data_IF_138765151845
#
_entry.id   IF_138765151845
#
_cell.length_a   1.000
_cell.length_b   1.000
_cell.length_c   1.000
_cell.angle_alpha   90.00
_cell.angle_beta   90.00
_cell.angle_gamma   90.00
#
_symmetry.space_group_name_H-M   'P 1'
#
loop_
_entity.id
_entity.type
_entity.pdbx_description
1 polymer ?
#
# COMPACT_ATOMS: atom_id res chain seq x y z
N UNK A 1 30.40 9.49 -6.37
CA UNK A 1 28.67 9.70 -6.63
C UNK A 1 28.18 9.52 -5.38
N UNK A 2 27.23 9.91 -5.08
CA UNK A 2 26.14 8.86 -4.12
C UNK A 2 25.31 8.49 -4.95
N UNK A 3 25.07 6.77 -4.49
CA UNK A 3 23.84 6.34 -5.09
C UNK A 3 22.79 6.64 -4.89
N UNK A 4 21.76 6.96 -5.61
CA UNK A 4 20.23 7.39 -5.66
C UNK A 4 19.15 6.38 -5.85
N UNK A 5 18.47 6.00 -5.03
CA UNK A 5 17.00 5.05 -5.15
C UNK A 5 16.06 5.69 -5.08
N UNK A 6 15.09 5.19 -5.95
CA UNK A 6 13.33 5.60 -5.41
C UNK A 6 12.79 4.48 -5.15
N UNK A 7 12.51 5.03 -3.78
CA UNK A 7 11.17 3.90 -3.10
C UNK A 7 10.04 3.93 -3.71
N UNK A 8 9.79 3.06 -4.28
CA UNK A 8 8.67 2.86 -5.42
C UNK A 8 8.02 1.98 -4.66
N UNK A 9 6.68 1.96 -4.47
CA UNK A 9 5.22 1.36 -4.28
C UNK A 9 4.61 0.96 -5.28
N UNK A 10 4.37 1.63 -6.39
CA UNK A 10 3.73 1.64 -7.94
C UNK A 10 2.08 2.46 -7.41
N UNK A 11 2.02 2.81 -6.31
CA UNK A 11 0.73 3.50 -6.11
C UNK A 11 1.11 4.59 -6.52
N UNK A 12 -0.02 5.79 -6.64
CA UNK A 12 0.28 7.08 -8.02
C UNK A 12 1.04 8.33 -7.20
N UNK A 13 1.60 8.15 -5.62
CA UNK A 13 2.87 9.27 -5.11
C UNK A 13 3.69 8.94 -5.60
N UNK A 14 3.91 7.76 -5.35
CA UNK A 14 5.64 7.41 -5.76
C UNK A 14 5.92 7.11 -7.54
N UNK A 15 5.03 6.25 -7.83
CA UNK A 15 4.90 6.33 -9.41
C UNK A 15 5.07 7.78 -9.89
N UNK A 16 4.21 9.00 -9.65
CA UNK A 16 4.40 10.39 -9.92
C UNK A 16 5.84 10.66 -9.41
N UNK A 17 6.35 10.38 -8.18
CA UNK A 17 7.58 10.94 -8.32
C UNK A 17 8.70 10.27 -9.09
N UNK A 18 8.45 8.73 -9.50
CA UNK A 18 9.62 8.71 -10.39
C UNK A 18 9.27 8.93 -11.69
N UNK A 19 8.22 8.91 -12.38
CA UNK A 19 7.93 9.50 -13.57
C UNK A 19 8.90 10.48 -13.95
N UNK A 20 8.53 11.74 -12.94
CA UNK A 20 9.11 13.41 -12.53
C UNK A 20 10.25 13.02 -12.93
N UNK A 21 11.22 12.50 -11.38
CA UNK A 21 12.41 12.04 -11.44
C UNK A 21 13.59 11.89 -13.00
N UNK A 22 12.71 10.71 -13.65
CA UNK A 22 12.98 10.58 -15.19
C UNK A 22 12.74 11.83 -15.92
N UNK A 23 11.93 12.34 -16.09
CA UNK A 23 11.37 13.79 -16.79
C UNK A 23 12.17 14.30 -16.74
N UNK A 24 12.86 15.24 -15.19
CA UNK A 24 13.65 16.20 -14.95
C UNK A 24 15.35 15.80 -14.81
N UNK A 25 15.47 14.86 -15.09
CA UNK A 25 16.76 13.98 -15.81
C UNK A 25 17.27 13.91 -14.12
N UNK A 26 16.65 13.85 -13.03
CA UNK A 26 17.56 14.15 -11.56
C UNK A 26 18.33 12.54 -11.45
N UNK A 27 18.96 12.59 -10.88
CA UNK A 27 20.41 11.45 -10.63
C UNK A 27 19.19 10.36 -9.97
N UNK A 28 19.47 9.25 -10.85
CA UNK A 28 18.58 7.71 -10.25
C UNK A 28 18.86 6.84 -10.87
N UNK A 29 20.06 5.87 -9.96
CA UNK A 29 20.86 4.61 -10.41
C UNK A 29 19.75 3.21 -10.01
N UNK A 30 18.59 3.76 -9.36
CA UNK A 30 17.73 2.29 -9.01
C UNK A 30 16.39 2.64 -8.17
N UNK A 31 15.09 1.94 -8.57
CA UNK A 31 14.16 1.76 -8.24
C UNK A 31 14.22 0.69 -7.35
N UNK A 32 13.62 0.75 -6.20
CA UNK A 32 13.51 -0.34 -5.16
C UNK A 32 12.02 -0.28 -4.35
N UNK A 33 11.02 -1.38 -5.06
CA UNK A 33 10.17 -2.02 -4.54
C UNK A 33 10.24 -3.17 -3.36
N UNK A 34 9.63 -3.08 -2.28
CA UNK A 34 9.20 -3.88 -1.19
C UNK A 34 7.93 -4.46 -1.23
N UNK A 35 7.48 -5.38 -2.23
CA UNK A 35 7.07 -6.73 -2.47
C UNK A 35 6.04 -7.15 -1.24
N UNK A 36 5.27 -6.94 -0.41
CA UNK A 36 4.49 -8.19 0.70
C UNK A 36 3.63 -8.96 0.13
N UNK A 37 3.53 -9.33 -1.49
CA UNK A 37 2.85 -10.27 -1.86
C UNK A 37 0.94 -9.57 -2.22
N UNK A 38 0.57 -8.73 -1.16
CA UNK A 38 -1.13 -8.33 -1.03
C UNK A 38 -0.94 -7.37 -1.90
N UNK A 39 -0.58 -6.75 -2.24
CA UNK A 39 -0.42 -5.98 -3.73
C UNK A 39 -2.24 -6.11 -4.28
N UNK A 40 -3.19 -5.15 -4.92
CA UNK A 40 -3.29 -5.42 -5.84
C UNK A 40 -2.93 -6.00 -7.35
N UNK A 41 -3.85 -6.32 -8.00
CA UNK A 41 -2.59 -6.78 -9.43
C UNK A 41 -2.49 -5.49 -10.13
N UNK A 42 -3.55 -4.66 -10.08
CA UNK A 42 -2.79 -3.09 -10.73
C UNK A 42 -1.55 -2.69 -10.50
N UNK A 43 -1.32 -2.91 -9.33
CA UNK A 43 -0.27 -2.22 -9.16
C UNK A 43 0.81 -2.76 -9.36
N UNK A 44 0.77 -4.64 -10.03
CA UNK A 44 1.79 -5.29 -10.58
C UNK A 44 1.86 -5.11 -11.90
N UNK A 45 0.98 -4.72 -12.69
CA UNK A 45 0.28 -4.04 -13.64
C UNK A 45 1.39 -2.95 -14.00
N UNK A 46 1.13 -2.06 -12.97
CA UNK A 46 1.53 -0.96 -13.16
C UNK A 46 3.14 -1.09 -13.36
N UNK A 47 3.71 -1.78 -12.40
CA UNK A 47 5.09 -2.42 -12.28
C UNK A 47 5.73 -2.79 -13.23
N UNK A 48 4.78 -3.41 -13.96
CA UNK A 48 5.08 -4.01 -15.35
C UNK A 48 5.33 -3.31 -16.04
N UNK A 49 4.28 -2.52 -16.38
CA UNK A 49 4.40 -1.48 -17.57
C UNK A 49 5.50 -0.39 -17.69
N UNK A 50 5.89 -0.08 -16.63
CA UNK A 50 7.25 0.78 -15.93
C UNK A 50 8.46 0.12 -16.59
N UNK A 51 8.61 -1.79 -15.67
CA UNK A 51 10.00 -2.37 -15.91
C UNK A 51 10.98 -1.97 -17.55
N UNK A 52 10.15 -2.12 -18.63
CA UNK A 52 10.81 -1.68 -19.72
C UNK A 52 11.44 -0.34 -20.06
N UNK A 53 10.81 0.60 -19.65
CA UNK A 53 11.26 1.98 -19.75
C UNK A 53 12.58 2.39 -18.53
N UNK A 54 12.14 1.75 -17.20
CA UNK A 54 13.35 1.48 -16.30
C UNK A 54 14.98 0.80 -17.20
N UNK A 55 14.13 -0.21 -18.09
CA UNK A 55 15.81 -1.18 -18.41
C UNK A 55 16.27 -0.05 -19.83
N UNK A 56 15.74 0.45 -20.41
CA UNK A 56 16.24 1.38 -21.13
C UNK A 56 16.81 2.67 -20.94
N UNK A 57 16.76 2.71 -20.07
CA UNK A 57 17.29 4.20 -18.97
C UNK A 57 18.28 3.68 -18.17
N UNK A 58 18.95 2.47 -18.40
CA UNK A 58 19.32 2.18 -17.57
C UNK A 58 19.81 1.93 -15.86
N UNK A 59 18.23 2.22 -15.63
CA UNK A 59 18.02 2.17 -13.89
C UNK A 59 17.64 0.75 -13.79
N UNK A 60 18.70 0.62 -12.87
CA UNK A 60 18.50 -0.74 -12.04
C UNK A 60 17.08 -1.17 -11.49
N UNK A 61 16.53 -2.20 -11.50
CA UNK A 61 15.02 -2.33 -10.58
C UNK A 61 15.51 -3.69 -9.42
N UNK A 62 14.63 -3.38 -8.40
CA UNK A 62 15.21 -4.42 -6.99
C UNK A 62 14.11 -4.46 -6.43
N UNK A 63 13.64 -5.89 -6.50
CA UNK A 63 12.47 -6.36 -5.82
C UNK A 63 12.94 -6.61 -3.96
N UNK A 64 12.49 -6.04 -3.23
CA UNK A 64 12.42 -6.44 -1.76
C UNK A 64 11.22 -7.42 -1.53
N UNK A 65 11.78 -8.50 -0.29
CA UNK A 65 10.60 -9.24 0.02
C UNK A 65 10.23 -9.66 1.45
N UNK A 66 9.53 -9.57 2.19
CA UNK A 66 9.95 -9.79 3.78
C UNK A 66 10.41 -11.66 4.07
N UNK A 67 11.34 -11.70 5.45
CA UNK A 67 11.89 -12.67 5.27
C UNK A 67 10.52 -13.64 5.44
N UNK A 68 9.74 -13.80 6.11
CA UNK A 68 8.35 -14.88 5.58
C UNK A 68 7.04 -14.26 4.94
N UNK A 69 6.56 -15.32 4.03
CA UNK A 69 5.29 -15.03 3.16
C UNK A 69 4.50 -14.45 4.38
N UNK A 70 3.89 -13.05 3.48
CA UNK A 70 2.75 -12.44 4.72
C UNK A 70 1.45 -13.54 5.35
N UNK A 71 0.54 -13.69 4.44
CA UNK A 71 -0.11 -15.12 5.00
C UNK A 71 0.46 -16.37 5.75
N UNK A 72 1.74 -16.66 6.18
CA UNK A 72 2.30 -17.53 6.87
C UNK A 72 2.44 -16.43 8.20
N UNK A 73 2.86 -15.29 8.05
CA UNK A 73 2.70 -14.50 9.51
C UNK A 73 1.92 -14.42 9.80
N UNK A 74 0.30 -13.73 9.23
CA UNK A 74 -0.75 -13.53 9.43
C UNK A 74 -1.27 -13.95 9.99
N UNK A 75 -0.91 -15.99 9.48
CA UNK A 75 -2.16 -17.34 9.59
C UNK A 75 -1.43 -18.21 10.76
N UNK A 76 -0.38 -18.54 10.16
CA UNK A 76 0.39 -19.54 10.64
C UNK A 76 1.35 -19.16 11.64
N UNK A 77 2.58 -18.14 11.72
CA UNK A 77 3.31 -17.98 12.48
C UNK A 77 3.25 -18.43 14.47
N UNK A 78 4.26 -18.84 15.30
CA UNK A 78 3.77 -18.90 16.67
C UNK A 78 3.79 -17.83 16.94
N UNK A 79 3.07 -17.29 17.41
CA UNK A 79 3.35 -15.88 18.28
C UNK A 79 3.19 -16.55 19.98
N UNK A 80 4.30 -15.54 20.91
CA UNK A 80 3.82 -15.20 22.34
C UNK A 80 3.66 -13.63 22.45
N UNK A 81 2.39 -13.92 22.85
CA UNK A 81 2.27 -12.54 23.47
C UNK A 81 2.23 -12.61 25.17
N UNK A 82 1.72 -11.71 25.97
CA UNK A 82 1.83 -11.30 27.36
C UNK A 82 -0.03 -11.21 27.63
N UNK A 83 -0.67 -10.93 26.89
CA UNK A 83 -2.12 -11.53 26.95
C UNK A 83 -3.21 -12.41 26.46
N UNK A 84 -2.52 -13.15 25.55
CA UNK A 84 -2.99 -14.09 25.65
C UNK A 84 -2.40 -15.39 24.89
N UNK A 85 -1.10 -15.30 25.96
CA UNK A 85 0.24 -16.94 25.72
C UNK A 85 0.62 -17.28 24.11
N UNK A 86 0.84 -18.52 24.15
CA UNK A 86 1.02 -18.75 22.44
C UNK A 86 -0.10 -19.05 22.02
N UNK A 87 -0.44 -18.55 20.25
CA UNK A 87 -1.06 -18.31 19.77
C UNK A 87 -0.39 -18.96 18.14
N UNK A 88 -1.16 -19.14 16.97
CA UNK A 88 -1.06 -18.99 15.89
C UNK A 88 -1.10 -17.61 14.92
N UNK A 89 -0.35 -17.45 14.30
CA UNK A 89 -0.42 -15.86 13.43
C UNK A 89 -0.42 -14.69 14.40
N UNK A 90 -0.16 -13.16 13.48
CA UNK A 90 -0.72 -12.06 14.03
C UNK A 90 -1.90 -11.84 13.94
N UNK A 91 -2.85 -12.21 13.07
CA UNK A 91 -4.28 -11.54 12.64
C UNK A 91 -4.11 -10.50 11.93
N UNK A 92 -5.22 -10.11 12.06
CA UNK A 92 -5.46 -8.64 11.77
C UNK A 92 -4.41 -7.46 12.45
N UNK A 93 -3.88 -6.89 11.38
CA UNK A 93 -2.76 -5.69 12.14
C UNK A 93 -2.73 -4.23 11.72
N UNK A 94 -3.56 -3.62 12.85
CA UNK A 94 -4.27 -2.19 12.76
C UNK A 94 -3.47 -1.31 12.93
N UNK A 95 -3.36 0.38 12.82
CA UNK A 95 -2.89 0.98 13.05
C UNK A 95 -1.15 0.62 12.48
N UNK A 96 0.19 0.97 12.85
CA UNK A 96 1.02 0.60 12.27
C UNK A 96 1.57 -0.80 12.03
N UNK A 97 1.21 -0.56 10.67
CA UNK A 97 1.16 -2.16 10.10
C UNK A 97 2.78 -2.97 9.93
N UNK A 98 2.66 -3.82 10.70
CA UNK A 98 3.52 -4.79 10.57
C UNK A 98 4.51 -4.98 9.35
N UNK A 99 4.00 -5.27 8.69
CA UNK A 99 4.51 -5.69 6.87
C UNK A 99 4.53 -4.58 6.27
N UNK A 100 3.33 -3.58 5.85
CA UNK A 100 3.45 -2.81 4.72
C UNK A 100 3.89 -1.26 4.91
N UNK A 101 4.25 -0.93 6.46
CA UNK A 101 4.79 0.31 7.10
C UNK A 101 6.23 -0.21 7.71
N UNK A 102 6.30 -0.65 9.09
CA UNK A 102 7.54 -1.02 9.71
C UNK A 102 8.14 -1.74 8.87
N UNK A 103 7.79 -3.15 8.30
CA UNK A 103 8.60 -4.25 7.49
C UNK A 103 9.38 -3.48 6.55
N UNK A 104 8.52 -2.66 5.79
CA UNK A 104 9.15 -1.68 4.71
C UNK A 104 9.99 -0.99 4.99
N UNK A 105 9.52 -0.28 5.94
CA UNK A 105 10.43 1.02 6.55
C UNK A 105 11.53 0.47 6.67
N UNK A 106 11.75 -0.39 7.20
CA UNK A 106 13.56 -0.99 7.85
C UNK A 106 14.01 -1.69 6.90
N UNK A 107 13.16 -2.76 5.86
CA UNK A 107 14.30 -2.98 4.75
C UNK A 107 14.77 -2.12 3.58
N UNK A 108 13.52 -1.52 3.36
CA UNK A 108 14.23 0.12 2.69
C UNK A 108 14.90 0.85 3.44
N UNK A 109 15.17 1.04 4.45
CA UNK A 109 16.54 2.27 4.88
C UNK A 109 17.72 1.20 5.29
N UNK A 110 17.53 -0.32 5.78
CA UNK A 110 18.89 -1.47 5.85
C UNK A 110 19.67 -1.14 4.40
N UNK A 111 18.90 -1.40 3.45
CA UNK A 111 19.04 -1.43 1.81
C UNK A 111 20.31 -0.31 1.27
N UNK A 112 19.59 0.81 1.88
CA UNK A 112 20.04 1.92 1.57
C UNK A 112 21.62 2.08 2.17
N UNK A 113 21.06 2.23 3.51
CA UNK A 113 22.31 2.44 4.27
C UNK A 113 23.49 1.19 3.71
N UNK A 114 23.22 0.32 3.47
CA UNK A 114 24.24 -0.99 2.74
C UNK A 114 25.13 0.02 1.74
N UNK A 115 24.13 1.05 1.32
CA UNK A 115 25.00 1.19 -0.24
C UNK A 115 25.52 2.47 0.18
N UNK A 116 25.12 3.56 1.00
CA UNK A 116 25.42 4.97 1.64
C UNK A 116 24.74 6.05 0.24
N UNK A 117 23.28 5.36 -0.05
CA UNK A 117 22.63 5.94 -0.82
C UNK A 117 21.21 6.75 -0.23
N UNK A 118 21.16 7.99 -1.26
CA UNK A 118 20.00 9.02 -1.31
C UNK A 118 18.94 8.11 -1.14
N UNK A 119 17.80 7.91 -0.69
CA UNK A 119 16.03 7.80 -1.18
C UNK A 119 15.16 8.91 -1.26
N UNK A 120 14.86 8.89 -2.54
CA UNK A 120 13.61 9.50 -2.55
C UNK A 120 12.44 8.89 -2.07
N UNK A 121 11.80 9.22 -1.69
CA UNK A 121 10.07 8.67 -1.26
C UNK A 121 9.41 10.11 -1.74
N UNK A 122 8.19 9.28 -2.23
CA UNK A 122 7.23 9.65 -3.05
C UNK A 122 6.42 10.08 -1.36
N UNK A 123 6.05 11.05 -0.88
CA UNK A 123 5.25 12.05 -0.10
C UNK A 123 4.58 13.28 -0.58
N UNK A 124 3.03 13.32 -0.86
CA UNK A 124 3.05 14.38 -1.49
C UNK A 124 3.23 15.83 0.07
N UNK A 125 2.52 17.01 -1.24
CA UNK A 125 3.10 18.01 -0.47
C UNK A 125 1.74 18.55 0.69
N UNK A 126 0.90 17.83 0.52
CA UNK A 126 -0.52 18.02 1.79
C UNK A 126 0.01 17.06 2.55
N UNK A 127 0.39 16.00 2.43
CA UNK A 127 0.91 14.97 3.96
C UNK A 127 1.96 15.58 5.10
N UNK A 128 1.59 16.41 5.31
CA UNK A 128 2.57 17.33 6.13
C UNK A 128 3.10 16.47 7.58
N UNK A 129 1.68 15.83 7.68
CA UNK A 129 2.39 15.02 9.42
C UNK A 129 3.31 14.09 9.21
N UNK A 130 3.55 13.84 7.65
CA UNK A 130 3.72 12.43 7.14
C UNK A 130 5.61 12.86 7.07
N UNK A 131 5.66 14.19 6.26
CA UNK A 131 6.99 14.79 6.08
C UNK A 131 8.15 15.16 7.52
N UNK A 132 6.81 15.75 8.40
CA UNK A 132 7.51 16.13 9.96
C UNK A 132 8.31 14.67 10.63
N UNK A 133 7.62 13.91 10.04
CA UNK A 133 8.50 12.31 10.69
C UNK A 133 8.75 11.23 9.93
N UNK A 134 9.23 12.33 8.61
CA UNK A 134 10.51 10.90 7.69
C UNK A 134 11.92 12.26 7.73
N UNK A 135 12.45 12.68 8.50
CA UNK A 135 13.34 13.70 8.75
C UNK A 135 14.92 13.05 8.21
N UNK A 136 14.62 11.85 8.41
CA UNK A 136 16.49 11.11 8.10
C UNK A 136 17.21 12.07 7.02
N UNK A 137 18.27 12.30 6.85
CA UNK A 137 18.70 12.77 5.96
C UNK A 137 19.61 12.73 4.85
N UNK A 138 19.29 11.44 4.84
CA UNK A 138 19.37 10.55 3.16
C UNK A 138 17.82 10.50 2.80
N UNK A 139 17.03 10.95 2.96
CA UNK A 139 15.62 10.72 2.11
C UNK A 139 15.61 12.31 1.43
N UNK A 140 14.78 12.12 0.62
CA UNK A 140 14.20 13.05 -0.36
C UNK A 140 12.92 13.06 -0.43
N UNK A 141 12.30 14.27 -0.38
CA UNK A 141 10.98 14.24 -0.78
C UNK A 141 10.51 15.21 -1.91
N UNK A 142 10.52 14.60 -2.94
CA UNK A 142 10.72 15.33 -4.48
C UNK A 142 9.40 16.20 -4.51
N UNK A 143 8.23 15.22 -3.99
CA UNK A 143 6.91 16.11 -4.77
C UNK A 143 6.41 17.08 -3.76
N UNK A 144 7.12 16.95 -2.04
CA UNK A 144 6.55 17.80 -1.56
C UNK A 144 7.79 19.50 -1.97
N UNK A 145 8.96 19.37 -2.45
CA UNK A 145 9.82 20.41 -2.88
C UNK A 145 8.98 20.66 -4.02
N UNK A 146 8.37 19.94 -5.40
CA UNK A 146 7.91 20.53 -6.70
C UNK A 146 6.21 21.27 -5.97
N UNK A 147 5.76 21.40 -4.43
CA UNK A 147 4.58 21.50 -4.58
C UNK A 147 3.25 20.13 -4.70
N UNK A 148 3.38 19.45 -4.95
CA UNK A 148 2.46 18.67 -5.66
C UNK A 148 1.66 17.84 -4.77
N UNK A 149 0.37 18.07 -4.38
CA UNK A 149 -0.25 17.49 -3.54
C UNK A 149 -0.58 15.97 -4.20
N UNK A 150 -1.41 15.17 -3.25
CA UNK A 150 -1.72 13.55 -3.92
C UNK A 150 -2.82 13.59 -5.25
N UNK A 151 -3.65 14.78 -5.17
CA UNK A 151 -4.49 14.96 -6.37
C UNK A 151 -3.32 15.19 -7.26
N UNK A 152 -2.64 16.02 -7.37
CA UNK A 152 -1.93 16.25 -8.65
C UNK A 152 -1.18 14.93 -9.18
N UNK A 153 -0.28 14.39 -8.03
CA UNK A 153 0.04 12.79 -8.34
C UNK A 153 -0.31 12.40 -8.87
N UNK A 154 -1.80 12.14 -8.59
CA UNK A 154 -2.22 11.25 -9.32
C UNK A 154 -3.38 11.44 -10.88
N UNK A 155 -3.35 12.86 -11.17
CA UNK A 155 -3.20 13.56 -11.91
C UNK A 155 -2.53 13.52 -13.14
N UNK A 156 -1.10 13.86 -12.60
CA UNK A 156 0.06 13.48 -13.73
C UNK A 156 0.20 11.82 -13.96
N UNK A 157 -0.17 10.78 -13.16
CA UNK A 157 0.15 9.43 -13.62
C UNK A 157 -0.91 8.92 -14.67
N UNK A 158 -2.21 9.98 -14.43
CA UNK A 158 -3.43 9.68 -15.66
C UNK A 158 -2.81 10.58 -16.73
N UNK A 159 -2.28 11.68 -16.92
CA UNK A 159 -1.32 11.83 -17.99
C UNK A 159 -1.01 11.29 -18.80
N UNK A 160 -0.13 10.43 -18.05
CA UNK A 160 1.60 9.59 -18.70
C UNK A 160 0.70 8.34 -19.05
N UNK A 161 -0.84 8.13 -19.16
CA UNK A 161 -1.56 6.88 -19.81
C UNK A 161 -1.26 5.64 -18.33
N UNK A 162 -0.81 5.87 -17.03
CA UNK A 162 -1.19 5.18 -15.91
C UNK A 162 -2.71 5.08 -15.50
N UNK A 163 -2.97 3.85 -15.21
CA UNK A 163 -5.07 3.70 -14.43
C UNK A 163 -4.53 2.42 -13.65
N UNK A 164 -4.70 2.24 -12.32
CA UNK A 164 -5.01 1.10 -11.76
C UNK A 164 -6.55 0.66 -11.91
N UNK A 165 -6.32 -0.21 -12.95
CA UNK A 165 -7.65 -0.75 -12.90
C UNK A 165 -7.49 -2.75 -12.50
N UNK A 166 -9.19 -2.56 -12.02
CA UNK A 166 -8.61 -4.47 -11.83
C UNK A 166 -10.55 -4.65 -12.55
N UNK A 167 -10.61 -4.87 -13.62
CA UNK A 167 -11.06 -5.27 -14.46
C UNK A 167 -11.60 -3.42 -15.41
N UNK A 168 -13.22 -3.43 -14.71
CA UNK A 168 -13.13 -1.94 -15.34
C UNK A 168 -13.25 -1.22 -14.50
N UNK A 169 -12.61 -1.12 -12.81
CA UNK A 169 -12.68 -0.16 -11.75
C UNK A 169 -11.71 0.69 -12.04
N UNK A 170 -11.49 1.23 -12.06
CA UNK A 170 -10.01 2.65 -11.11
C UNK A 170 -9.95 2.08 -9.67
N UNK A 171 -8.94 2.05 -9.64
CA UNK A 171 -8.90 1.63 -7.68
C UNK A 171 -8.87 2.77 -7.05
N UNK A 172 -8.58 4.21 -7.84
CA UNK A 172 -8.55 5.38 -7.12
C UNK A 172 -10.06 6.06 -7.09
N UNK A 173 -10.98 5.77 -7.65
CA UNK A 173 -12.02 5.65 -8.02
C UNK A 173 -13.03 5.22 -6.44
N UNK A 174 -12.89 4.32 -6.21
CA UNK A 174 -13.16 3.52 -5.12
C UNK A 174 -12.74 3.79 -4.12
N UNK A 175 -11.32 3.53 -3.94
CA UNK A 175 -10.64 3.78 -2.59
C UNK A 175 -10.01 4.96 -2.52
N UNK A 176 -9.39 5.14 -1.19
CA UNK A 176 -8.93 6.70 -0.63
C UNK A 176 -6.98 6.33 -0.98
N UNK A 177 -6.67 5.23 -0.52
CA UNK A 177 -5.44 4.92 -0.67
C UNK A 177 -5.72 3.58 -1.59
N UNK A 178 -4.54 3.24 -2.33
CA UNK A 178 -4.43 1.46 -2.90
C UNK A 178 -3.60 1.07 -2.50
N UNK A 179 -3.52 0.74 -0.99
CA UNK A 179 -2.63 -0.44 -0.36
C UNK A 179 -3.05 -1.59 -0.24
N UNK A 180 -2.65 -2.31 0.41
CA UNK A 180 -2.57 -4.22 0.52
C UNK A 180 -4.09 -4.18 0.27
N UNK A 181 -4.50 -4.98 -0.43
CA UNK A 181 -5.89 -5.33 -0.38
C UNK A 181 -6.17 -5.58 0.55
N UNK A 182 -5.66 -6.49 1.64
CA UNK A 182 -6.45 -6.91 2.72
C UNK A 182 -6.15 -6.22 4.25
N UNK A 183 -6.21 -4.80 3.64
CA UNK A 183 -5.52 -4.01 4.98
C UNK A 183 -6.57 -3.50 5.82
N UNK A 184 -6.10 -3.63 6.88
CA UNK A 184 -7.25 -3.88 8.03
C UNK A 184 -7.76 -2.34 8.41
N UNK A 185 -6.94 -1.09 7.67
CA UNK A 185 -6.48 0.25 8.10
C UNK A 185 -7.73 1.09 7.33
N UNK A 186 -8.03 0.36 5.61
CA UNK A 186 -9.27 0.85 5.01
C UNK A 186 -9.99 1.20 6.21
N UNK A 187 -10.80 2.54 5.78
CA UNK A 187 -11.82 2.95 6.31
C UNK A 187 -13.13 2.52 6.08
N UNK A 188 -14.63 2.48 6.81
CA UNK A 188 -15.92 1.67 5.80
C UNK A 188 -16.21 2.33 4.97
N UNK A 189 -15.84 3.76 4.50
CA UNK A 189 -16.41 3.84 2.98
C UNK A 189 -15.62 2.67 2.42
N UNK A 190 -14.08 2.69 2.03
CA UNK A 190 -13.95 2.14 1.54
C UNK A 190 -13.80 0.60 1.38
N UNK A 191 -14.00 0.17 2.26
CA UNK A 191 -14.33 -1.55 2.60
C UNK A 191 -15.93 -2.16 1.69
N UNK A 192 -17.10 -1.00 2.11
CA UNK A 192 -17.87 -0.62 1.49
C UNK A 192 -17.91 -0.75 -0.10
N UNK A 193 -17.16 0.01 -0.80
CA UNK A 193 -17.14 0.10 -1.68
C UNK A 193 -16.07 -1.49 -2.23
N UNK A 194 -15.44 -1.80 -1.58
CA UNK A 194 -14.93 -3.15 -2.15
C UNK A 194 -15.59 -4.16 -2.00
N UNK A 195 -16.06 -4.43 -1.35
CA UNK A 195 -17.97 -4.99 -1.35
C UNK A 195 -18.23 -5.03 -2.49
N UNK A 196 -18.60 -3.85 -3.12
CA UNK A 196 -19.49 -3.61 -4.33
C UNK A 196 -19.08 -3.94 -5.43
N UNK A 197 -18.19 -2.86 -5.20
CA UNK A 197 -16.84 -2.77 -6.93
C UNK A 197 -15.76 -4.01 -7.10
N UNK A 198 -15.57 -4.70 -5.92
CA UNK A 198 -14.23 -5.56 -6.14
C UNK A 198 -14.46 -6.81 -5.48
N UNK A 199 -15.60 -7.53 -5.71
CA UNK A 199 -16.03 -8.59 -5.10
C UNK A 199 -15.01 -10.05 -5.38
N UNK A 200 -14.24 -9.82 -6.17
CA UNK A 200 -13.00 -11.03 -6.14
C UNK A 200 -12.32 -10.85 -4.47
N UNK A 201 -11.70 -9.23 -4.39
CA UNK A 201 -10.97 -9.19 -2.99
C UNK A 201 -11.95 -9.11 -1.95
N UNK A 202 -13.13 -8.97 -2.13
CA UNK A 202 -13.98 -9.10 -1.14
C UNK A 202 -14.29 -10.96 -0.46
N UNK A 203 -14.22 -11.56 -1.49
CA UNK A 203 -14.54 -12.85 -1.10
C UNK A 203 -13.39 -13.59 -0.75
N UNK A 204 -12.10 -13.01 -0.95
CA UNK A 204 -10.83 -13.49 -0.50
C UNK A 204 -10.65 -12.79 0.96
N UNK A 205 -11.15 -11.77 1.32
CA UNK A 205 -11.27 -11.15 2.84
C UNK A 205 -12.16 -11.51 3.69
N UNK A 206 -13.27 -12.58 2.71
CA UNK A 206 -14.20 -13.73 3.50
C UNK A 206 -13.53 -14.68 4.39
N UNK A 207 -12.33 -15.60 3.49
CA UNK A 207 -11.42 -16.45 3.34
C UNK A 207 -10.56 -15.94 4.51
N UNK A 208 -9.79 -14.97 4.58
CA UNK A 208 -9.27 -14.46 5.61
C UNK A 208 -9.81 -14.41 6.97
N UNK A 209 -11.27 -13.51 7.20
CA UNK A 209 -12.02 -14.00 8.11
C UNK A 209 -12.05 -15.20 8.65
N UNK A 210 -12.36 -16.47 7.94
CA UNK A 210 -12.84 -17.29 8.30
C UNK A 210 -11.85 -17.97 9.10
N UNK A 211 -10.36 -17.54 8.92
CA UNK A 211 -9.12 -17.77 9.31
C UNK A 211 -8.94 -17.56 10.74
N UNK A 212 -9.15 -16.32 11.11
CA UNK A 212 -8.85 -15.31 11.83
C UNK A 212 -10.35 -14.56 12.94
N UNK A 213 -10.09 -15.30 14.00
CA UNK A 213 -11.55 -14.96 15.56
C UNK A 213 -11.95 -13.75 15.17
N UNK A 214 -10.29 -13.20 15.20
CA UNK A 214 -10.67 -11.61 15.72
C UNK A 214 -11.78 -10.63 14.30
N UNK A 215 -12.41 -10.12 14.65
CA UNK A 215 -13.20 -9.21 13.42
C UNK A 215 -11.83 -8.18 13.18
N UNK A 216 -12.37 -8.25 11.62
CA UNK A 216 -10.99 -7.45 11.19
C UNK A 216 -11.20 -6.00 11.55
N UNK A 217 -12.15 -5.12 11.75
CA UNK A 217 -12.29 -3.79 12.31
C UNK A 217 -12.17 -3.83 13.53
N UNK A 218 -12.50 -4.59 14.59
CA UNK A 218 -12.91 -5.33 15.76
C UNK A 218 -14.02 -5.12 16.19
N UNK A 219 -14.32 -4.61 17.55
CA UNK A 219 -15.75 -4.32 18.29
C UNK A 219 -16.10 -2.83 18.26
N UNK A 220 -17.22 -2.86 18.09
CA UNK A 220 -18.02 -1.17 18.69
C UNK A 220 -19.31 -1.42 18.96
N UNK A 221 -19.48 -1.02 20.24
CA UNK A 221 -20.46 -0.85 21.14
C UNK A 221 -20.46 -2.26 21.38
N UNK A 222 -19.65 -3.23 21.58
CA UNK A 222 -19.68 -4.93 22.11
C UNK A 222 -20.12 -5.01 20.74
N UNK A 223 -20.33 -4.78 20.19
CA UNK A 223 -20.75 -5.94 18.32
C UNK A 223 -19.31 -5.66 17.52
N UNK A 224 -19.13 -7.35 17.18
CA UNK A 224 -18.11 -7.58 16.08
C UNK A 224 -18.25 -6.80 14.76
N UNK A 225 -17.44 -6.51 14.01
CA UNK A 225 -17.21 -5.87 13.24
C UNK A 225 -16.07 -6.59 12.01
N UNK A 226 -16.35 -7.77 11.78
CA UNK A 226 -15.56 -8.64 10.72
C UNK A 226 -16.36 -8.34 9.46
N UNK A 227 -15.40 -9.37 8.41
CA UNK A 227 -16.27 -8.95 7.35
C UNK A 227 -17.44 -9.46 6.72
N UNK A 228 -17.63 -10.53 7.32
CA UNK A 228 -19.31 -10.90 7.45
C UNK A 228 -20.47 -9.96 8.05
N UNK A 229 -20.42 -9.64 9.52
CA UNK A 229 -20.73 -8.36 9.80
C UNK A 229 -20.96 -6.99 9.07
N UNK A 230 -20.04 -6.28 8.53
CA UNK A 230 -19.59 -5.44 7.12
C UNK A 230 -20.82 -5.70 5.98
N UNK A 231 -20.56 -7.35 5.69
CA UNK A 231 -21.40 -7.44 4.53
C UNK A 231 -22.52 -7.42 4.31
N UNK A 232 -23.04 -7.79 5.60
CA UNK A 232 -24.75 -7.54 6.13
C UNK A 232 -24.85 -6.56 5.66
N UNK A 233 -24.57 -5.23 6.71
CA UNK A 233 -24.86 -3.81 7.26
C UNK A 233 -24.10 -3.40 5.68
N UNK A 234 -23.54 -3.12 4.92
CA UNK A 234 -23.29 -2.67 3.49
C UNK A 234 -24.66 -3.06 2.65
N UNK A 235 -25.11 -4.15 2.57
CA UNK A 235 -26.31 -4.90 1.90
C UNK A 235 -27.53 -4.41 1.92
N UNK A 236 -27.76 -4.18 3.30
CA UNK A 236 -29.15 -3.53 4.12
C UNK A 236 -29.15 -1.88 4.00
N UNK A 237 -27.78 -1.16 3.75
CA UNK A 237 -27.12 0.47 3.07
C UNK A 237 -27.97 0.25 2.09
N UNK A 238 -27.14 -0.70 0.92
CA UNK A 238 -27.75 -0.39 -0.33
C UNK A 238 -29.55 -1.05 -0.58
N UNK A 239 -29.97 -1.65 0.21
CA UNK A 239 -31.42 -1.86 -0.23
C UNK A 239 -32.53 -0.81 0.45
N UNK A 240 -31.71 0.05 1.78
CA UNK A 240 -32.23 1.21 2.06
C UNK A 240 -32.39 2.14 1.24
N UNK A 241 -31.07 2.71 0.33
CA UNK A 241 -31.09 3.72 -0.50
C UNK A 241 -31.27 3.47 -1.72
N UNK A 242 -31.88 2.27 -2.33
CA UNK A 242 -32.42 1.76 -3.45
C UNK A 242 -34.00 1.89 -3.57
N UNK A 243 -34.83 2.14 -1.93
CA UNK A 243 -35.76 1.97 -1.53
C UNK A 243 -36.23 3.48 -1.37
N UNK A 244 -35.40 4.69 -1.28
CA UNK A 244 -35.10 6.27 -1.19
C UNK A 244 -35.80 7.02 -2.97
#
# INVERSE_FOLDING_TARGET
MKWHIASVSWGQDSLAMLLMLIAKGHPLNEVVFYDTGMEFEAIYHTRDQMLPRLEQLGIKYTRLEPENPFLFDMLERPVCSKQKGTHQGYGWCGGLCRWGTTGKLKAIDRYAEARDAMVYVGIAADETPRLEKDRKPYKLHPLAEWGMTEADALAYCYENGFSWLEGTIRLYDVLDRVSCWCCCNKNLRELRNMCIYLPEYWERLKDLQRKIDRPMKGYYKGQPRGVFELEQRFRAELEQEARA
#
